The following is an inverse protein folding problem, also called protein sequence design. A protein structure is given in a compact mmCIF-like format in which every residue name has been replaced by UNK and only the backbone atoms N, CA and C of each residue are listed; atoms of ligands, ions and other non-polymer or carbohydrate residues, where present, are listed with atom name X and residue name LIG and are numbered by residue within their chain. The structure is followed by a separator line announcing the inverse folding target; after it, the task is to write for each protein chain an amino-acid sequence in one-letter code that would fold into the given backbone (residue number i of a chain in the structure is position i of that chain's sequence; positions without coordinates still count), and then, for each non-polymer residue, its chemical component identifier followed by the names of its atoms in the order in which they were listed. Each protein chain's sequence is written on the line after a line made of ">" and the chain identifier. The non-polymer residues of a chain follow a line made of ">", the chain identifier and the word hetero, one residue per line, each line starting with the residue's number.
data_IF_924712477777
#
_entry.id   IF_924712477777
#
_cell.length_a   1.000
_cell.length_b   1.000
_cell.length_c   1.000
_cell.angle_alpha   90.00
_cell.angle_beta   90.00
_cell.angle_gamma   90.00
#
_symmetry.space_group_name_H-M   'P 1'
#
loop_
_entity.id
_entity.type
_entity.pdbx_description
1 polymer ?
#
# COMPACT_ATOMS: atom_id res chain seq x y z
N UNK A 1 1.60 0.46 10.87
CA UNK A 1 1.45 -0.76 9.81
C UNK A 1 -0.39 -0.89 9.52
N UNK A 2 -0.30 -0.68 7.79
CA UNK A 2 -1.30 -1.13 6.93
C UNK A 2 -1.55 -2.50 7.23
N UNK A 3 -2.46 -3.05 8.38
CA UNK A 3 -2.95 -4.39 8.35
C UNK A 3 -3.99 -5.17 7.38
N UNK A 4 -4.26 -3.82 6.45
CA UNK A 4 -5.74 -4.70 6.19
C UNK A 4 -5.56 -5.05 4.73
N UNK A 5 -4.29 -5.42 3.56
CA UNK A 5 -4.23 -5.81 2.49
C UNK A 5 -3.92 -7.32 2.58
N UNK A 6 -5.11 -8.55 2.32
CA UNK A 6 -5.03 -9.66 2.47
C UNK A 6 -3.97 -10.40 1.29
N UNK A 7 -3.06 -11.06 1.40
CA UNK A 7 -2.28 -11.58 0.76
C UNK A 7 -2.86 -12.28 -0.62
N UNK A 8 -3.99 -12.67 -0.45
CA UNK A 8 -4.91 -13.37 -1.33
C UNK A 8 -5.24 -12.04 -2.17
N UNK A 9 -5.76 -11.05 -2.34
CA UNK A 9 -5.93 -9.56 -2.96
C UNK A 9 -5.20 -9.94 -4.14
N UNK A 10 -3.97 -10.39 -4.00
CA UNK A 10 -2.91 -9.59 -4.99
C UNK A 10 -2.92 -11.10 -6.13
N UNK A 11 -3.51 -11.88 -6.05
CA UNK A 11 -3.87 -13.14 -7.21
C UNK A 11 -5.40 -12.94 -7.50
N UNK A 12 -6.44 -12.22 -6.81
CA UNK A 12 -7.80 -11.63 -7.13
C UNK A 12 -7.87 -10.65 -8.78
N UNK A 13 -8.94 -11.01 -9.41
CA UNK A 13 -8.99 -10.19 -10.14
C UNK A 13 -10.34 -9.27 -9.85
N UNK A 14 -10.26 -9.11 -8.95
CA UNK A 14 -11.53 -7.96 -7.98
C UNK A 14 -11.06 -6.74 -7.29
N UNK A 15 -10.80 -5.82 -7.76
CA UNK A 15 -10.95 -4.88 -6.52
C UNK A 15 -11.33 -5.02 -5.28
N UNK A 16 -10.88 -4.37 -4.24
CA UNK A 16 -11.15 -4.80 -3.34
C UNK A 16 -10.74 -3.10 -2.03
N UNK A 17 -12.07 -2.73 -1.97
CA UNK A 17 -12.29 -1.83 -0.99
C UNK A 17 -12.36 -2.17 0.01
N UNK A 18 -11.45 -1.59 0.91
CA UNK A 18 -11.68 -1.12 2.90
C UNK A 18 -11.43 0.40 3.08
N UNK A 19 -13.18 0.55 3.09
CA UNK A 19 -13.42 2.35 3.77
C UNK A 19 -13.34 2.24 5.23
N UNK A 20 -13.10 3.32 5.52
CA UNK A 20 -13.29 3.96 7.15
C UNK A 20 -11.90 3.06 7.77
N UNK A 21 -11.04 2.36 7.49
CA UNK A 21 -10.39 1.53 8.01
C UNK A 21 -9.55 2.37 9.44
N UNK A 22 -9.74 1.97 10.67
CA UNK A 22 -9.65 3.42 11.90
C UNK A 22 -8.14 3.21 12.12
N UNK A 23 -7.42 3.98 11.81
CA UNK A 23 -5.81 3.82 12.36
C UNK A 23 -5.27 4.91 13.19
N UNK A 24 -4.01 4.97 13.76
CA UNK A 24 -3.76 5.51 14.90
C UNK A 24 -3.49 7.27 14.24
N UNK A 25 -3.81 7.49 13.19
CA UNK A 25 -3.70 9.06 12.53
C UNK A 25 -5.14 9.07 11.90
N UNK A 26 -6.38 8.47 12.67
CA UNK A 26 -7.40 8.53 11.91
C UNK A 26 -8.27 7.34 11.11
N UNK A 27 -9.17 8.07 10.36
CA UNK A 27 -9.76 7.13 8.97
C UNK A 27 -8.85 6.75 7.75
N UNK A 28 -8.76 5.66 7.03
CA UNK A 28 -7.85 5.57 6.58
C UNK A 28 -8.84 4.97 4.94
N UNK A 29 -8.93 5.40 3.87
CA UNK A 29 -9.70 4.61 3.01
C UNK A 29 -8.80 3.91 2.03
N UNK A 30 -8.40 2.67 1.87
CA UNK A 30 -7.63 1.83 0.74
C UNK A 30 -8.74 1.03 -0.42
N UNK A 31 -8.23 1.57 -1.61
CA UNK A 31 -8.73 0.65 -2.93
C UNK A 31 -7.63 0.32 -3.24
N UNK A 32 -8.06 -1.36 -3.72
CA UNK A 32 -7.02 -2.25 -4.33
C UNK A 32 -7.65 -2.76 -5.83
N UNK A 33 -6.66 -2.07 -6.66
CA UNK A 33 -6.93 -2.01 -7.91
C UNK A 33 -6.38 -3.22 -8.96
N UNK A 34 -7.13 -3.89 -9.68
CA UNK A 34 -6.35 -4.55 -10.53
C UNK A 34 -6.06 -3.84 -11.98
N UNK A 35 -5.10 -3.39 -12.65
CA UNK A 35 -4.97 -3.21 -14.31
C UNK A 35 -4.46 -4.65 -14.75
N UNK A 36 -4.62 -4.23 -16.30
CA UNK A 36 -4.17 -4.87 -16.83
C UNK A 36 -2.95 -5.34 -16.66
N UNK A 37 -1.62 -4.77 -16.76
CA UNK A 37 -0.01 -5.07 -16.66
C UNK A 37 0.22 -4.53 -15.22
N UNK A 38 -0.68 -4.03 -14.11
CA UNK A 38 -0.39 -3.13 -12.56
C UNK A 38 -1.52 -3.65 -11.88
N UNK A 39 -0.63 -3.92 -10.71
CA UNK A 39 -1.78 -3.52 -9.71
C UNK A 39 -1.67 -2.63 -8.91
N UNK A 40 -2.37 -2.32 -8.38
CA UNK A 40 -2.20 -0.82 -7.70
C UNK A 40 -3.13 -0.71 -6.38
N UNK A 41 -2.41 -0.09 -5.17
CA UNK A 41 -2.79 0.31 -3.83
C UNK A 41 -3.44 1.69 -4.10
N UNK A 42 -4.62 2.42 -3.83
CA UNK A 42 -4.71 3.35 -3.05
C UNK A 42 -4.67 3.63 -2.09
N UNK A 43 -4.38 4.76 -1.16
CA UNK A 43 -4.69 4.98 -0.14
C UNK A 43 -4.79 6.74 0.35
N UNK A 44 -5.89 6.63 0.75
CA UNK A 44 -6.58 7.93 0.80
C UNK A 44 -7.18 8.50 2.27
N UNK A 45 -6.19 8.83 2.95
CA UNK A 45 -6.15 9.73 4.43
C UNK A 45 -6.47 10.79 4.33
N UNK A 46 -7.44 11.34 5.40
CA UNK A 46 -7.96 12.86 5.47
C UNK A 46 -6.89 13.38 6.73
N UNK A 47 -5.74 12.56 7.42
CA UNK A 47 -4.69 13.37 8.46
C UNK A 47 -3.55 12.30 7.94
N UNK A 48 -2.29 13.35 7.59
CA UNK A 48 -0.97 12.95 7.45
C UNK A 48 0.23 12.45 8.13
N UNK A 49 0.02 11.11 8.41
CA UNK A 49 1.28 10.59 9.56
C UNK A 49 2.81 10.90 8.78
N UNK A 50 3.41 10.94 10.06
CA UNK A 50 5.00 11.14 9.61
C UNK A 50 5.25 10.49 8.57
N UNK A 51 5.04 9.02 9.45
CA UNK A 51 5.65 8.00 8.62
C UNK A 51 4.54 6.34 8.67
N UNK A 52 4.27 5.92 7.30
CA UNK A 52 3.88 4.47 7.37
C UNK A 52 4.00 3.55 7.07
N UNK A 53 4.13 2.33 7.38
CA UNK A 53 4.14 0.73 6.73
C UNK A 53 3.12 0.46 5.75
N UNK A 54 3.22 0.01 4.39
CA UNK A 54 2.80 -1.06 4.19
C UNK A 54 3.33 -2.35 3.31
N UNK A 55 2.40 -3.52 3.79
CA UNK A 55 2.77 -4.56 3.56
C UNK A 55 2.32 -4.78 2.10
N UNK A 56 3.82 -5.44 1.28
CA UNK A 56 4.02 -5.74 0.48
C UNK A 56 3.97 -7.43 0.32
N UNK A 57 3.46 -7.71 -0.82
CA UNK A 57 3.63 -9.76 -0.59
C UNK A 57 4.97 -9.92 -0.71
N UNK A 58 5.72 -11.00 -0.41
CA UNK A 58 6.93 -11.64 -1.00
C UNK A 58 7.06 -12.03 -2.35
N UNK A 59 5.73 -12.26 -2.97
CA UNK A 59 6.24 -12.75 -4.21
C UNK A 59 6.32 -11.29 -5.43
N UNK A 60 5.91 -10.39 -5.21
CA UNK A 60 6.39 -8.82 -5.08
C UNK A 60 7.57 -8.79 -5.06
N UNK A 61 8.37 -8.18 -5.69
CA UNK A 61 9.69 -7.96 -5.95
C UNK A 61 9.54 -6.26 -5.39
N UNK A 62 10.72 -5.92 -4.48
CA UNK A 62 10.79 -4.77 -3.33
C UNK A 62 11.05 -3.81 -4.43
N UNK A 63 12.46 -3.82 -5.54
CA UNK A 63 12.39 -2.66 -6.17
C UNK A 63 11.28 -2.26 -7.51
N UNK A 64 10.48 -2.88 -7.84
CA UNK A 64 9.17 -2.62 -8.88
C UNK A 64 8.60 -2.33 -8.10
N UNK A 65 7.94 -1.87 -6.84
CA UNK A 65 7.27 -1.22 -6.37
C UNK A 65 7.81 0.40 -6.21
N UNK A 66 6.37 1.27 -7.06
CA UNK A 66 6.15 2.83 -7.10
C UNK A 66 5.62 3.30 -6.08
N UNK A 67 5.98 4.56 -5.65
CA UNK A 67 4.98 5.34 -4.91
C UNK A 67 5.31 6.76 -5.73
N UNK A 68 3.57 7.38 -5.76
CA UNK A 68 2.68 8.51 -6.00
C UNK A 68 2.27 9.22 -4.69
N UNK A 69 2.49 10.28 -4.77
CA UNK A 69 1.60 11.06 -3.82
C UNK A 69 2.77 10.64 -2.21
N UNK A 70 3.72 9.74 -2.28
CA UNK A 70 4.50 9.50 -0.92
C UNK A 70 5.58 9.28 -1.56
N UNK A 71 7.08 9.23 -0.64
CA UNK A 71 8.21 9.17 -0.56
C UNK A 71 8.28 7.66 0.10
N UNK A 72 9.29 6.54 -0.73
CA UNK A 72 9.97 5.85 -0.03
C UNK A 72 11.29 5.86 0.59
N UNK A 73 10.56 5.51 2.46
CA UNK A 73 12.34 6.08 2.42
C UNK A 73 13.01 4.69 3.02
N UNK A 74 12.35 3.51 3.22
CA UNK A 74 13.08 2.16 3.57
C UNK A 74 11.84 1.18 2.66
N UNK A 75 12.57 0.13 2.13
CA UNK A 75 12.27 -1.11 1.72
C UNK A 75 12.43 -2.07 2.83
N UNK A 76 11.80 -2.60 3.52
CA UNK A 76 12.48 -3.79 4.44
C UNK A 76 12.03 -5.17 4.22
N UNK A 77 12.80 -5.84 3.79
CA UNK A 77 12.68 -7.12 3.35
C UNK A 77 12.54 -7.89 4.10
N UNK A 78 12.24 -8.24 5.70
CA UNK A 78 12.31 -9.41 6.63
C UNK A 78 11.55 -10.70 5.99
N UNK A 79 12.14 -11.43 6.52
CA UNK A 79 11.63 -12.89 6.35
C UNK A 79 10.16 -13.32 6.15
N UNK A 80 9.44 -12.95 7.29
CA UNK A 80 7.97 -13.14 7.53
C UNK A 80 7.19 -12.25 6.78
N UNK A 81 7.51 -11.14 6.32
CA UNK A 81 6.42 -9.75 6.01
C UNK A 81 7.38 -8.84 5.10
N UNK A 82 7.25 -8.70 3.82
CA UNK A 82 7.49 -7.66 3.42
C UNK A 82 7.30 -6.09 3.42
N UNK A 83 7.83 -5.21 4.15
CA UNK A 83 7.46 -4.00 3.86
C UNK A 83 7.94 -2.43 3.29
N UNK A 84 7.16 -1.37 2.47
CA UNK A 84 7.74 -0.45 2.52
C UNK A 84 7.60 0.55 3.41
N UNK A 85 8.25 1.29 4.24
CA UNK A 85 7.67 2.17 4.67
C UNK A 85 7.99 4.10 4.21
N UNK A 86 7.18 4.37 4.11
CA UNK A 86 6.63 5.66 3.30
C UNK A 86 6.30 6.83 4.28
N UNK A 87 6.71 7.86 3.33
CA UNK A 87 6.55 8.91 3.87
C UNK A 87 5.52 10.02 3.17
N UNK A 88 4.46 10.04 3.59
CA UNK A 88 3.04 10.53 2.69
C UNK A 88 3.72 12.56 2.49
N UNK A 89 3.07 12.32 1.12
CA UNK A 89 3.53 13.84 0.79
C UNK A 89 1.72 14.35 -0.02
N UNK A 90 1.44 13.82 0.04
CA UNK A 90 -0.25 14.03 -0.16
C UNK A 90 -1.39 13.18 0.70
N UNK A 91 -2.44 13.54 0.37
CA UNK A 91 -3.75 12.93 1.28
C UNK A 91 -4.29 11.83 0.33
N UNK A 92 -3.45 11.69 -0.99
CA UNK A 92 -3.67 10.41 -1.71
C UNK A 92 -2.21 9.82 -1.86
N UNK A 93 -1.90 8.72 -1.73
CA UNK A 93 -1.01 7.63 -1.99
C UNK A 93 -1.35 6.88 -2.83
N UNK A 94 -0.61 6.30 -3.87
CA UNK A 94 -0.84 5.54 -5.20
C UNK A 94 0.46 4.54 -5.32
N UNK A 95 0.58 3.27 -4.68
CA UNK A 95 1.43 2.48 -4.94
C UNK A 95 0.95 1.35 -6.10
N UNK A 96 2.13 1.82 -6.66
CA UNK A 96 2.20 0.51 -7.99
C UNK A 96 3.02 -0.61 -8.47
N UNK A 97 2.88 -2.08 -8.87
CA UNK A 97 3.85 -2.60 -8.92
C UNK A 97 3.13 -3.42 -10.14
N UNK A 98 4.66 -4.09 -10.90
CA UNK A 98 3.92 -5.12 -12.35
C UNK A 98 3.30 -6.17 -11.41
N UNK A 99 2.92 -6.82 -12.25
CA UNK A 99 2.42 -8.33 -12.69
C UNK A 99 3.23 -9.30 -12.97
#
# INVERSE_FOLDING_TARGET
>A
VLAGVPAEWFTAKKSLVVDSLPTQSGKTHIELGSSSNQHQIEIRRDELPDEYDVHIPSSVPMPMVKAYGASIVERKSKAASPFIKLVPLSEETVLTFHK
#
